data_IF_918243577813
#
_entry.id   IF_918243577813
#
_cell.length_a   1.000
_cell.length_b   1.000
_cell.length_c   1.000
_cell.angle_alpha   90.00
_cell.angle_beta   90.00
_cell.angle_gamma   90.00
#
_symmetry.space_group_name_H-M   'P 1'
#
loop_
_entity.id
_entity.type
_entity.pdbx_description
1 polymer ?
#
# COMPACT_ATOMS: atom_id res chain seq x y z
N UNK A 1 13.08 -39.34 7.57
CA UNK A 1 14.24 -38.46 7.15
C UNK A 1 14.21 -37.26 7.68
N UNK A 2 15.85 -36.73 8.59
CA UNK A 2 15.32 -35.54 9.58
C UNK A 2 14.77 -34.22 8.57
N UNK A 3 15.03 -34.54 7.31
CA UNK A 3 14.33 -33.20 6.59
C UNK A 3 12.81 -32.86 6.14
N UNK A 4 12.23 -34.24 6.17
CA UNK A 4 10.81 -34.49 6.81
C UNK A 4 10.41 -34.10 7.88
N UNK A 5 10.77 -34.19 8.79
CA UNK A 5 10.94 -33.57 10.26
C UNK A 5 10.84 -32.38 10.47
N UNK A 6 11.59 -31.53 9.96
CA UNK A 6 11.79 -30.19 9.39
C UNK A 6 11.06 -29.75 8.68
N UNK A 7 11.02 -30.18 7.78
CA UNK A 7 9.60 -29.36 6.65
C UNK A 7 8.14 -29.34 7.56
N UNK A 8 7.67 -30.94 8.35
CA UNK A 8 6.47 -30.88 8.90
C UNK A 8 6.54 -29.92 9.77
N UNK A 9 7.00 -29.55 10.37
CA UNK A 9 7.34 -28.88 11.69
C UNK A 9 7.38 -27.19 11.08
N UNK A 10 8.16 -27.22 10.30
CA UNK A 10 7.51 -25.75 9.31
C UNK A 10 6.42 -24.84 9.25
N UNK A 11 5.57 -26.33 8.40
CA UNK A 11 4.64 -26.24 7.70
C UNK A 11 3.47 -25.36 8.68
N UNK A 12 3.35 -27.13 10.05
CA UNK A 12 1.86 -27.39 10.39
C UNK A 12 2.52 -26.48 11.60
N UNK A 13 3.82 -26.40 12.48
CA UNK A 13 3.59 -25.88 13.40
C UNK A 13 3.83 -24.36 13.62
N UNK A 14 4.11 -23.82 11.91
CA UNK A 14 3.67 -22.48 12.37
C UNK A 14 2.21 -21.80 12.02
N UNK A 15 1.85 -22.91 11.18
CA UNK A 15 0.27 -22.59 10.75
C UNK A 15 -0.58 -23.15 11.93
N UNK A 16 -0.47 -23.93 13.24
CA UNK A 16 -0.53 -24.22 14.60
C UNK A 16 -1.15 -22.79 15.31
N UNK A 17 -2.23 -22.16 15.53
CA UNK A 17 -2.11 -20.93 16.30
C UNK A 17 -1.44 -21.29 17.76
N UNK A 18 -1.35 -22.25 18.33
CA UNK A 18 -0.12 -22.82 19.51
C UNK A 18 1.15 -23.21 19.67
N UNK A 19 1.90 -22.88 17.91
CA UNK A 19 2.89 -23.59 18.03
C UNK A 19 3.40 -25.05 17.75
N UNK A 20 4.29 -25.54 17.39
CA UNK A 20 4.36 -26.80 17.74
C UNK A 20 3.89 -28.10 18.83
N UNK A 21 3.62 -27.64 20.15
CA UNK A 21 2.85 -27.69 21.49
C UNK A 21 1.80 -28.24 20.90
N UNK A 22 0.53 -27.96 19.80
CA UNK A 22 -0.63 -28.50 19.42
C UNK A 22 -0.51 -29.93 18.81
N UNK A 23 0.88 -29.82 17.89
CA UNK A 23 0.48 -31.03 16.87
C UNK A 23 1.30 -32.05 18.00
N UNK A 24 2.60 -31.72 18.76
CA UNK A 24 3.23 -33.04 19.85
C UNK A 24 2.18 -33.34 20.80
N UNK A 25 1.07 -32.86 21.09
CA UNK A 25 0.27 -32.89 22.72
C UNK A 25 1.33 -31.58 23.68
N UNK A 26 0.79 -31.27 24.01
CA UNK A 26 1.38 -30.22 24.92
C UNK A 26 2.25 -31.56 26.23
N UNK A 27 2.65 -30.33 26.75
CA UNK A 27 3.42 -31.17 28.17
C UNK A 27 2.55 -32.13 28.92
N UNK A 28 2.22 -33.20 29.22
CA UNK A 28 1.12 -34.03 30.14
C UNK A 28 1.35 -34.03 31.36
N UNK A 29 1.20 -33.68 32.14
CA UNK A 29 1.29 -34.07 33.50
C UNK A 29 0.92 -35.31 33.96
N UNK A 30 1.78 -35.84 34.26
CA UNK A 30 1.80 -37.45 34.47
C UNK A 30 1.61 -37.34 35.98
N UNK A 31 0.75 -38.27 36.40
CA UNK A 31 0.27 -38.48 38.10
C UNK A 31 0.73 -38.88 38.78
N UNK A 32 2.57 -38.89 38.72
CA UNK A 32 3.52 -38.87 39.77
C UNK A 32 4.08 -37.47 39.97
N UNK A 33 3.77 -36.41 39.71
CA UNK A 33 3.76 -34.96 39.82
C UNK A 33 5.08 -34.35 38.72
N UNK A 34 5.68 -32.82 39.08
CA UNK A 34 6.17 -32.73 37.53
C UNK A 34 7.83 -32.93 37.59
N UNK A 35 7.97 -34.07 36.66
CA UNK A 35 9.88 -34.33 36.33
C UNK A 35 10.06 -33.28 35.73
N UNK A 36 11.44 -33.37 36.00
CA UNK A 36 12.70 -32.23 35.50
C UNK A 36 12.14 -32.49 33.86
N UNK A 37 12.01 -33.03 33.06
CA UNK A 37 11.21 -33.02 31.28
C UNK A 37 10.34 -32.10 31.53
N UNK A 38 9.26 -32.64 32.15
CA UNK A 38 7.96 -31.64 32.06
C UNK A 38 8.24 -30.24 31.87
N UNK A 39 9.22 -29.56 32.96
CA UNK A 39 9.49 -27.91 32.99
C UNK A 39 10.42 -27.71 31.66
N UNK A 40 11.19 -28.78 31.15
CA UNK A 40 12.13 -28.42 29.99
C UNK A 40 11.29 -28.22 28.61
N UNK A 41 9.74 -29.07 28.74
CA UNK A 41 9.06 -29.28 27.29
C UNK A 41 8.66 -27.95 27.18
N UNK A 42 7.71 -27.22 28.43
CA UNK A 42 7.24 -26.38 28.52
C UNK A 42 7.96 -24.87 27.90
N UNK A 43 9.18 -24.84 28.82
CA UNK A 43 9.80 -23.63 28.18
C UNK A 43 10.09 -24.11 26.85
N UNK A 44 10.76 -25.23 26.29
CA UNK A 44 10.49 -25.44 24.50
C UNK A 44 9.92 -24.65 23.61
N UNK A 45 8.53 -25.23 24.16
CA UNK A 45 7.45 -24.42 23.31
C UNK A 45 6.99 -23.53 23.55
N UNK A 46 7.10 -22.72 24.85
CA UNK A 46 6.96 -21.71 24.52
C UNK A 46 7.60 -20.50 24.12
N UNK A 47 8.92 -20.71 24.03
CA UNK A 47 10.57 -20.28 23.06
C UNK A 47 10.42 -20.65 22.04
N UNK A 48 9.81 -21.57 21.24
CA UNK A 48 9.51 -21.72 19.82
C UNK A 48 8.49 -20.67 19.62
N UNK A 49 7.19 -20.64 20.15
CA UNK A 49 5.80 -19.81 19.74
C UNK A 49 6.37 -18.03 19.93
N UNK A 50 7.07 -18.42 20.93
CA UNK A 50 7.65 -16.77 20.91
C UNK A 50 8.54 -16.00 20.02
N UNK A 51 9.46 -16.87 19.89
CA UNK A 51 10.94 -16.59 18.53
C UNK A 51 10.26 -17.37 17.35
N UNK A 52 9.50 -17.94 17.18
CA UNK A 52 9.40 -18.88 15.37
C UNK A 52 8.12 -17.94 15.32
N UNK A 53 6.87 -17.94 16.41
CA UNK A 53 5.68 -17.66 15.85
C UNK A 53 5.39 -15.80 15.42
N UNK A 54 5.68 -15.28 16.87
CA UNK A 54 5.28 -14.27 17.26
C UNK A 54 6.66 -13.53 16.33
N UNK A 55 7.58 -13.62 16.47
CA UNK A 55 8.76 -12.82 15.67
C UNK A 55 8.15 -12.43 14.13
N UNK A 56 7.87 -13.99 13.35
CA UNK A 56 7.57 -14.27 12.33
C UNK A 56 6.26 -13.15 11.74
N UNK A 57 5.71 -13.04 12.22
CA UNK A 57 4.04 -12.82 12.08
C UNK A 57 4.55 -11.13 12.25
N UNK A 58 5.27 -10.55 13.42
CA UNK A 58 5.63 -9.20 13.75
C UNK A 58 6.46 -8.79 12.09
N UNK A 59 7.20 -9.58 11.55
CA UNK A 59 8.13 -9.06 10.51
C UNK A 59 7.19 -8.52 9.36
N UNK A 60 6.37 -9.66 9.00
CA UNK A 60 5.31 -9.43 8.29
C UNK A 60 5.14 -8.51 8.06
N UNK A 61 3.91 -8.15 9.53
CA UNK A 61 2.88 -7.06 9.62
C UNK A 61 3.87 -6.21 9.63
N UNK A 62 4.80 -6.31 10.11
CA UNK A 62 5.68 -5.05 9.67
C UNK A 62 6.26 -4.34 8.29
N UNK A 63 6.45 -5.28 7.45
CA UNK A 63 6.69 -5.26 6.19
C UNK A 63 5.44 -4.75 5.27
N UNK A 64 4.37 -5.41 5.51
CA UNK A 64 2.87 -4.34 5.32
C UNK A 64 2.62 -3.27 5.73
N UNK A 65 3.00 -2.70 7.06
CA UNK A 65 3.09 -1.24 7.57
C UNK A 65 3.71 -0.90 7.15
N UNK A 66 4.84 -0.92 6.48
CA UNK A 66 6.02 0.00 5.78
C UNK A 66 5.16 0.13 4.27
N UNK A 67 5.30 -0.77 3.63
CA UNK A 67 4.52 -0.60 2.32
C UNK A 67 3.77 -0.20 2.20
N UNK A 68 2.52 0.21 3.20
CA UNK A 68 0.98 0.55 3.17
C UNK A 68 1.93 1.99 3.35
N UNK A 69 2.58 2.36 4.69
CA UNK A 69 3.13 3.58 5.19
C UNK A 69 3.54 4.51 3.80
N UNK A 70 4.53 3.89 2.75
CA UNK A 70 5.07 4.94 1.78
C UNK A 70 4.20 4.97 0.46
N UNK A 71 3.44 4.17 0.76
CA UNK A 71 1.61 4.14 -0.42
C UNK A 71 1.33 5.09 0.26
N UNK A 72 1.03 5.93 1.77
CA UNK A 72 0.61 7.00 1.49
C UNK A 72 1.25 8.31 1.73
N UNK A 73 2.84 7.88 2.14
CA UNK A 73 3.42 9.82 1.69
C UNK A 73 3.51 10.03 0.21
N UNK A 74 3.40 8.47 -0.32
CA UNK A 74 3.43 9.16 -2.25
C UNK A 74 2.44 10.21 -2.59
N UNK A 75 1.26 9.53 -1.75
CA UNK A 75 -0.43 9.91 -1.80
C UNK A 75 -0.60 10.98 -1.41
N UNK A 76 0.33 11.63 -0.48
CA UNK A 76 0.68 13.29 0.48
C UNK A 76 1.23 13.84 -0.24
N UNK A 77 2.36 13.72 -0.84
CA UNK A 77 3.40 14.15 -1.50
C UNK A 77 2.51 14.81 -3.08
N UNK A 78 1.74 13.92 -3.63
CA UNK A 78 1.33 14.06 -5.18
C UNK A 78 -0.05 14.84 -4.65
N UNK A 79 -0.82 14.77 -3.73
CA UNK A 79 -1.67 15.77 -3.27
C UNK A 79 -1.70 17.38 -2.52
N UNK A 80 -0.22 17.23 -1.99
CA UNK A 80 0.69 18.57 -1.61
C UNK A 80 0.97 19.31 -2.67
N UNK A 81 1.89 18.42 -4.02
CA UNK A 81 2.19 19.14 -4.77
C UNK A 81 0.55 19.42 -6.33
N UNK A 82 -0.49 19.00 -5.83
CA UNK A 82 -1.62 19.53 -6.85
C UNK A 82 -2.28 20.69 -6.02
N UNK A 83 -1.99 20.73 -4.98
CA UNK A 83 -2.43 22.50 -3.99
C UNK A 83 -1.56 23.48 -3.91
N UNK A 84 -0.20 23.04 -4.36
CA UNK A 84 1.34 23.84 -4.32
C UNK A 84 1.27 24.79 -5.97
N UNK A 85 0.97 23.94 -6.59
CA UNK A 85 0.98 24.29 -8.27
C UNK A 85 -0.04 24.23 -8.85
N UNK A 86 -0.63 25.39 -9.84
CA UNK A 86 -1.05 24.41 -11.11
C UNK A 86 -1.03 23.35 -12.09
N UNK A 87 -1.86 22.35 -12.36
CA UNK A 87 -1.47 21.13 -13.01
C UNK A 87 -0.65 21.62 -14.44
N UNK A 88 -1.61 22.50 -15.15
CA UNK A 88 -1.83 23.19 -16.77
C UNK A 88 -0.19 23.78 -16.65
N UNK A 89 -0.28 25.15 -15.86
CA UNK A 89 0.70 25.85 -16.52
C UNK A 89 1.82 25.75 -15.36
N UNK A 90 1.57 24.94 -14.45
CA UNK A 90 2.88 24.67 -13.39
C UNK A 90 3.19 25.82 -12.37
N UNK A 91 2.59 26.89 -12.56
CA UNK A 91 2.71 27.93 -11.46
C UNK A 91 2.26 28.26 -9.96
N UNK A 92 3.48 27.89 -9.28
CA UNK A 92 2.89 28.37 -7.40
C UNK A 92 1.72 29.45 -7.78
N UNK A 93 1.21 28.38 -6.54
CA UNK A 93 -0.20 28.82 -5.48
C UNK A 93 0.02 30.10 -4.96
N UNK A 94 0.97 30.35 -4.52
CA UNK A 94 1.47 31.17 -3.74
C UNK A 94 1.82 33.26 -4.74
N UNK A 95 1.89 32.80 -5.98
CA UNK A 95 1.49 34.00 -6.73
C UNK A 95 0.35 33.90 -7.46
N UNK A 96 -0.87 33.45 -6.98
CA UNK A 96 -2.07 33.78 -7.08
C UNK A 96 -2.76 34.57 -5.66
N UNK A 97 -1.91 34.32 -4.56
CA UNK A 97 -2.68 35.30 -3.50
C UNK A 97 -2.83 36.36 -3.51
N UNK A 98 -2.29 37.15 -4.55
CA UNK A 98 -2.71 38.54 -4.94
C UNK A 98 -4.07 38.48 -5.86
N UNK A 99 -3.97 37.43 -6.67
CA UNK A 99 -4.87 38.11 -7.92
C UNK A 99 -5.69 36.74 -8.22
N UNK A 100 -6.81 36.75 -7.58
CA UNK A 100 -8.10 36.60 -7.72
C UNK A 100 -8.49 35.15 -6.69
N UNK A 101 -7.40 34.28 -6.37
CA UNK A 101 -7.45 33.45 -6.00
C UNK A 101 -7.17 32.14 -6.59
N UNK A 102 -6.07 31.19 -6.29
CA UNK A 102 -5.21 30.14 -6.42
C UNK A 102 -6.79 28.98 -7.44
N UNK A 103 -7.81 28.71 -6.24
CA UNK A 103 -9.00 28.00 -6.55
C UNK A 103 -9.57 28.24 -7.48
N UNK A 104 -9.87 29.54 -8.12
CA UNK A 104 -10.78 30.10 -8.58
C UNK A 104 -9.84 29.69 -9.96
N UNK A 105 -8.48 29.80 -10.12
CA UNK A 105 -7.74 29.83 -11.24
C UNK A 105 -7.43 28.31 -11.74
N UNK A 106 -7.39 27.52 -10.65
CA UNK A 106 -7.76 26.02 -11.30
C UNK A 106 -9.03 25.71 -11.78
N UNK A 107 -9.83 26.09 -11.10
CA UNK A 107 -11.67 25.58 -11.23
C UNK A 107 -12.35 25.91 -12.54
N UNK A 108 -12.13 27.49 -13.07
CA UNK A 108 -12.75 28.42 -13.86
C UNK A 108 -11.24 28.64 -15.11
N UNK A 109 -9.96 28.87 -14.92
CA UNK A 109 -9.16 28.66 -16.21
C UNK A 109 -8.61 28.10 -16.51
N UNK A 110 -7.57 27.16 -15.36
CA UNK A 110 -6.94 25.31 -16.09
C UNK A 110 -7.46 24.95 -15.34
N UNK A 111 -9.19 24.89 -15.78
CA UNK A 111 -9.82 23.32 -14.97
C UNK A 111 -9.24 21.79 -15.99
N UNK A 112 -8.57 21.13 -15.49
CA UNK A 112 -8.14 19.57 -16.62
C UNK A 112 -9.26 18.87 -17.32
N UNK A 113 -10.21 19.17 -16.47
CA UNK A 113 -11.51 18.25 -17.41
C UNK A 113 -12.13 18.85 -18.64
N UNK A 114 -11.58 20.18 -18.66
CA UNK A 114 -12.46 21.19 -19.50
C UNK A 114 -10.93 20.70 -20.90
N UNK A 115 -10.11 20.42 -20.58
CA UNK A 115 -8.75 20.07 -21.80
C UNK A 115 -8.97 19.07 -22.46
N UNK A 116 -9.69 17.73 -21.29
CA UNK A 116 -10.13 16.40 -21.92
C UNK A 116 -11.60 16.67 -22.81
N UNK A 117 -11.93 17.33 -22.24
CA UNK A 117 -13.35 17.52 -22.97
C UNK A 117 -13.49 18.36 -24.38
N UNK A 118 -12.76 19.05 -24.44
CA UNK A 118 -11.98 19.54 -25.21
C UNK A 118 -11.78 18.53 -26.38
N UNK A 119 -10.59 17.88 -26.10
CA UNK A 119 -9.94 16.50 -26.87
C UNK A 119 -11.29 15.93 -27.46
N UNK A 120 -12.01 15.69 -26.46
CA UNK A 120 -12.99 14.47 -26.74
C UNK A 120 -14.27 15.00 -28.03
N UNK A 121 -14.11 16.07 -27.46
CA UNK A 121 -15.31 17.09 -28.61
C UNK A 121 -14.58 17.25 -29.65
N UNK A 122 -13.26 17.48 -30.31
CA UNK A 122 -12.74 17.31 -31.48
C UNK A 122 -12.67 16.61 -31.97
N UNK A 123 -12.37 15.00 -31.13
CA UNK A 123 -12.23 13.53 -31.54
C UNK A 123 -13.57 13.52 -32.21
N UNK A 124 -15.08 13.85 -31.94
CA UNK A 124 -16.00 13.84 -32.78
C UNK A 124 -16.39 14.04 -33.84
N UNK A 125 -16.00 15.55 -33.48
CA UNK A 125 -16.38 16.83 -34.71
C UNK A 125 -16.00 16.81 -35.94
N UNK A 126 -17.06 16.57 -36.96
CA UNK A 126 -16.49 16.53 -38.02
C UNK A 126 -15.05 17.84 -38.67
N UNK A 127 -14.01 17.38 -39.17
CA UNK A 127 -13.11 18.54 -39.34
C UNK A 127 -13.61 19.09 -40.32
N UNK A 128 -14.34 19.12 -41.08
CA UNK A 128 -14.61 20.50 -41.89
C UNK A 128 -15.40 21.10 -41.12
N UNK A 129 -15.63 20.92 -40.02
CA UNK A 129 -16.76 22.10 -38.95
C UNK A 129 -15.68 22.69 -38.19
N UNK A 130 -14.54 22.07 -37.91
CA UNK A 130 -13.75 23.11 -37.23
C UNK A 130 -13.41 24.92 -37.63
N UNK A 131 -12.99 25.40 -36.60
CA UNK A 131 -12.75 26.95 -36.39
C UNK A 131 -11.37 26.90 -36.83
N UNK A 132 -10.75 27.54 -37.16
CA UNK A 132 -9.32 28.11 -37.61
C UNK A 132 -8.09 27.79 -36.01
N UNK A 133 -9.39 27.84 -34.67
CA UNK A 133 -8.59 27.35 -33.61
C UNK A 133 -8.46 25.86 -33.39
N UNK A 134 -9.69 25.08 -33.51
CA UNK A 134 -9.41 23.83 -33.34
C UNK A 134 -8.72 22.64 -34.64
N UNK A 135 -8.63 23.50 -35.96
CA UNK A 135 -7.82 22.73 -36.61
C UNK A 135 -6.50 22.91 -36.41
N UNK A 136 -5.91 23.93 -35.75
CA UNK A 136 -4.64 24.48 -35.58
C UNK A 136 -4.19 23.32 -33.89
N UNK A 137 -5.27 23.17 -33.23
CA UNK A 137 -4.76 22.00 -32.14
C UNK A 137 -5.18 20.94 -32.66
N UNK A 138 -6.14 20.45 -33.49
CA UNK A 138 -6.07 19.01 -33.92
C UNK A 138 -4.96 18.27 -34.84
N UNK A 139 -4.14 19.36 -35.64
CA UNK A 139 -2.93 19.27 -36.66
C UNK A 139 -1.74 18.95 -35.53
N UNK A 140 -2.19 20.07 -34.03
CA UNK A 140 -1.06 19.46 -33.07
C UNK A 140 -1.03 17.79 -32.23
N UNK A 141 -2.26 17.94 -32.27
CA UNK A 141 -2.61 16.22 -31.53
C UNK A 141 -2.28 15.20 -32.75
N UNK A 142 -2.58 15.24 -33.98
CA UNK A 142 -2.13 14.42 -34.78
C UNK A 142 -0.55 14.12 -34.91
#
# INVERSE_FOLDING_TARGET
TKMQILMYTLTTGLQAGGGIADIIGGATYDDGGPDSRYWWRVVYDDAYFLILVIIMLSIVSGIIIDAFGASRDHRHEVEEDQQNSCFICGIESSRFEQANGFERHVQREHNMWNYLYYLAYLSEKDDNDYTGQESYVSELVE
#
